data_IF_142048643198
#
_entry.id   IF_142048643198
#
_cell.length_a   1.000
_cell.length_b   1.000
_cell.length_c   1.000
_cell.angle_alpha   90.00
_cell.angle_beta   90.00
_cell.angle_gamma   90.00
#
_symmetry.space_group_name_H-M   'P 1'
#
loop_
_entity.id
_entity.type
_entity.pdbx_description
1 polymer ?
#
# COMPACT_ATOMS: atom_id res chain seq x y z
N UNK A 1 18.57 -14.39 -21.38
CA UNK A 1 17.26 -13.82 -20.48
C UNK A 1 17.56 -13.91 -18.91
N UNK A 2 18.14 -12.79 -17.89
CA UNK A 2 18.15 -13.81 -16.75
C UNK A 2 16.77 -14.39 -16.54
N UNK A 3 16.56 -15.33 -15.97
CA UNK A 3 15.77 -16.02 -15.65
C UNK A 3 14.81 -15.20 -13.95
N UNK A 4 13.66 -14.59 -14.40
CA UNK A 4 13.31 -13.39 -13.21
C UNK A 4 12.60 -14.43 -12.39
N UNK A 5 13.26 -14.95 -11.26
CA UNK A 5 12.43 -15.02 -10.38
C UNK A 5 11.11 -14.63 -9.71
N UNK A 6 9.97 -14.71 -9.72
CA UNK A 6 8.88 -13.34 -9.42
C UNK A 6 8.35 -14.45 -7.89
N UNK A 7 8.46 -13.92 -7.72
CA UNK A 7 7.31 -14.19 -5.62
C UNK A 7 6.29 -13.67 -5.73
N UNK A 8 5.05 -13.78 -6.27
CA UNK A 8 3.98 -13.67 -6.48
C UNK A 8 3.19 -13.43 -5.04
N UNK A 9 3.05 -14.65 -4.43
CA UNK A 9 2.88 -14.24 -2.86
C UNK A 9 3.86 -13.70 -1.87
N UNK A 10 4.91 -13.08 -2.17
CA UNK A 10 5.17 -12.24 -1.32
C UNK A 10 4.71 -10.88 -1.88
N UNK A 11 4.44 -10.50 -3.56
CA UNK A 11 4.41 -9.13 -4.02
C UNK A 11 2.97 -9.11 -2.86
N UNK A 12 1.79 -10.03 -2.85
CA UNK A 12 0.13 -9.84 -2.45
C UNK A 12 0.06 -9.71 -1.24
N UNK A 13 1.31 -10.32 -0.36
CA UNK A 13 1.14 -10.38 0.93
C UNK A 13 1.95 -8.45 1.50
N UNK A 14 3.07 -8.30 0.53
CA UNK A 14 3.10 -6.88 0.71
C UNK A 14 2.00 -5.56 0.40
N UNK A 15 1.71 -5.71 -0.32
CA UNK A 15 0.43 -4.99 -0.79
C UNK A 15 -0.80 -5.39 0.42
N UNK A 16 -0.99 -6.24 0.84
CA UNK A 16 -2.14 -6.51 1.27
C UNK A 16 -1.65 -5.78 3.10
N UNK A 17 -0.26 -6.07 3.78
CA UNK A 17 0.19 -5.60 4.74
C UNK A 17 0.25 -3.78 4.89
N UNK A 18 0.71 -3.27 3.02
CA UNK A 18 0.70 -2.54 3.71
C UNK A 18 -0.98 -1.13 3.32
N UNK A 19 -1.70 -2.12 2.89
CA UNK A 19 -3.17 -1.69 3.09
C UNK A 19 -3.49 -1.57 4.77
N UNK A 20 -3.20 -2.67 5.20
CA UNK A 20 -3.50 -2.25 6.90
C UNK A 20 -2.62 -1.58 7.09
N UNK A 21 -1.09 -1.06 7.13
CA UNK A 21 -0.68 -0.03 7.80
C UNK A 21 -1.45 1.12 7.75
N UNK A 22 -1.26 1.61 5.95
CA UNK A 22 -2.19 2.88 5.41
C UNK A 22 -3.69 3.24 6.49
N UNK A 23 -4.41 2.07 6.37
CA UNK A 23 -5.40 2.34 7.23
C UNK A 23 -5.66 2.09 8.51
N UNK A 24 -4.66 1.87 9.56
CA UNK A 24 -4.48 2.03 10.83
C UNK A 24 -4.16 3.56 10.91
N UNK A 25 -3.10 4.15 10.16
CA UNK A 25 -2.43 5.41 9.90
C UNK A 25 -3.20 6.40 9.86
N UNK A 26 -4.16 6.25 8.69
CA UNK A 26 -5.39 7.04 8.72
C UNK A 26 -6.43 7.18 9.81
N UNK A 27 -6.58 5.86 10.46
CA UNK A 27 -7.66 5.96 11.95
C UNK A 27 -6.53 6.78 12.66
N UNK A 28 -5.21 6.94 12.92
CA UNK A 28 -4.60 7.67 14.02
C UNK A 28 -5.03 9.15 13.88
N UNK A 29 -5.13 9.97 13.10
CA UNK A 29 -5.75 11.23 12.88
C UNK A 29 -7.12 11.24 13.60
N UNK A 30 -7.87 10.02 13.63
CA UNK A 30 -9.07 10.81 15.15
C UNK A 30 -9.05 10.90 16.25
N UNK A 31 -8.00 10.17 17.07
CA UNK A 31 -6.92 9.99 17.86
C UNK A 31 -6.86 11.76 18.75
N UNK A 32 -5.88 12.04 17.64
CA UNK A 32 -5.68 13.75 17.86
C UNK A 32 -6.24 14.60 17.61
N UNK A 33 -7.60 14.64 16.80
CA UNK A 33 -8.27 15.41 17.02
C UNK A 33 -9.20 15.65 17.74
N UNK A 34 -9.35 14.82 19.12
CA UNK A 34 -10.07 14.69 20.10
C UNK A 34 -9.65 15.61 21.10
N UNK A 35 -8.14 15.53 21.19
CA UNK A 35 -7.29 15.89 22.57
C UNK A 35 -7.03 17.29 22.74
N UNK A 36 -7.72 18.14 21.39
CA UNK A 36 -6.95 19.66 21.61
C UNK A 36 -8.52 20.49 22.76
N UNK A 37 -9.69 20.01 22.82
CA UNK A 37 -10.08 20.38 23.48
C UNK A 37 -10.47 20.28 24.46
N UNK A 38 -9.37 19.21 24.75
CA UNK A 38 -9.05 18.85 26.58
C UNK A 38 -8.06 19.48 27.11
N UNK A 39 -7.54 20.47 26.69
CA UNK A 39 -6.38 20.98 26.98
C UNK A 39 -6.97 22.57 27.09
N UNK A 40 -6.12 22.96 28.33
CA UNK A 40 -6.62 24.46 29.05
C UNK A 40 -5.48 25.48 28.46
N UNK A 41 -6.48 26.40 28.06
CA UNK A 41 -5.17 27.58 27.38
C UNK A 41 -3.92 28.17 28.25
N UNK A 42 -3.32 27.81 28.03
CA UNK A 42 -1.77 27.66 28.47
C UNK A 42 -0.78 27.61 27.42
N UNK A 43 0.53 27.47 27.94
CA UNK A 43 1.86 27.50 26.76
C UNK A 43 2.19 25.84 26.40
N UNK A 44 0.99 25.11 27.29
CA UNK A 44 1.54 23.58 26.50
C UNK A 44 0.19 23.37 25.60
N UNK A 45 -0.25 24.06 25.82
CA UNK A 45 -1.56 23.92 24.28
C UNK A 45 -1.15 24.40 23.18
N UNK A 46 0.21 25.47 22.91
CA UNK A 46 0.69 26.09 21.92
C UNK A 46 1.81 24.63 21.16
N UNK A 47 2.65 24.27 22.25
CA UNK A 47 3.50 22.85 21.78
C UNK A 47 2.26 21.53 21.67
N UNK A 48 1.34 21.44 22.11
CA UNK A 48 0.82 20.94 21.78
C UNK A 48 -0.02 20.51 20.32
N UNK A 49 -0.12 21.74 19.68
CA UNK A 49 -0.88 22.17 18.51
C UNK A 49 0.25 22.08 17.84
N UNK A 50 1.71 22.53 18.24
CA UNK A 50 2.88 22.08 17.11
C UNK A 50 3.19 20.44 16.72
N UNK A 51 3.04 19.89 18.15
CA UNK A 51 3.35 18.63 17.77
C UNK A 51 1.94 17.94 17.01
N UNK A 52 1.05 18.29 16.92
CA UNK A 52 -0.24 17.67 16.62
C UNK A 52 -0.45 18.14 14.66
N UNK A 53 0.44 18.93 14.47
CA UNK A 53 0.86 19.76 13.22
C UNK A 53 1.80 18.85 12.71
N UNK A 54 2.83 18.34 13.43
CA UNK A 54 4.03 18.04 13.17
C UNK A 54 4.17 16.68 12.84
N UNK A 55 3.21 15.86 13.89
CA UNK A 55 2.68 14.49 13.67
C UNK A 55 1.81 14.43 12.09
N UNK A 56 0.85 15.50 11.88
CA UNK A 56 -0.24 15.05 11.25
C UNK A 56 0.52 15.13 9.58
N UNK A 57 1.77 16.34 9.18
CA UNK A 57 2.14 16.32 7.93
C UNK A 57 3.01 14.97 8.07
N UNK A 58 3.56 15.02 9.12
CA UNK A 58 4.67 13.27 9.02
C UNK A 58 3.84 11.97 8.30
N UNK A 59 2.91 11.96 9.31
CA UNK A 59 1.73 10.88 9.35
C UNK A 59 1.36 11.10 7.45
N UNK A 60 1.10 12.31 7.07
CA UNK A 60 0.61 12.14 5.52
C UNK A 60 1.80 11.74 4.40
N UNK A 61 2.42 12.37 4.71
CA UNK A 61 4.19 11.93 4.08
C UNK A 61 4.36 10.28 3.88
N UNK A 62 4.22 9.78 5.33
CA UNK A 62 3.97 8.20 5.22
C UNK A 62 3.02 7.42 4.37
N UNK A 63 2.02 8.01 4.87
CA UNK A 63 0.92 7.63 3.70
C UNK A 63 1.59 7.67 2.24
N UNK A 64 1.39 8.71 1.76
CA UNK A 64 1.97 8.81 0.59
C UNK A 64 3.13 8.12 -0.13
N UNK A 65 3.92 7.31 0.82
CA UNK A 65 5.25 6.44 0.89
C UNK A 65 4.72 5.15 0.49
N UNK A 66 3.71 4.74 1.53
CA UNK A 66 3.05 3.46 1.41
C UNK A 66 2.19 3.22 0.25
N UNK A 67 1.39 4.08 -0.05
CA UNK A 67 0.48 4.33 -1.50
C UNK A 67 1.78 3.99 -2.70
N UNK A 68 2.70 4.57 -2.59
CA UNK A 68 3.43 4.49 -3.99
C UNK A 68 3.98 3.38 -4.02
N UNK A 69 4.57 2.43 -2.74
CA UNK A 69 4.85 1.43 -2.56
C UNK A 69 3.82 -0.07 -2.86
N UNK A 70 2.61 0.39 -2.44
CA UNK A 70 1.28 -0.74 -2.89
C UNK A 70 1.42 -0.88 -4.34
N UNK A 71 1.10 0.91 -4.74
CA UNK A 71 0.58 0.77 -6.29
C UNK A 71 1.80 0.12 -7.03
N UNK A 72 3.00 -0.02 -6.65
CA UNK A 72 3.93 -0.57 -7.12
C UNK A 72 4.18 -2.52 -7.49
N UNK A 73 3.38 -2.56 -5.76
CA UNK A 73 3.29 -3.96 -5.83
C UNK A 73 2.24 -4.99 -6.06
N UNK A 74 1.05 -3.98 -6.33
CA UNK A 74 -0.09 -4.41 -6.91
C UNK A 74 0.24 -4.61 -8.43
N UNK A 75 0.64 -3.47 -9.27
CA UNK A 75 0.55 -3.55 -10.51
C UNK A 75 1.83 -4.25 -10.83
N UNK A 76 2.77 -4.94 -10.29
CA UNK A 76 3.79 -6.04 -10.92
C UNK A 76 3.15 -6.91 -10.54
N UNK A 77 2.49 -7.27 -9.63
CA UNK A 77 1.46 -8.47 -9.05
C UNK A 77 0.56 -8.79 -10.50
N UNK A 78 -0.40 -8.22 -10.72
CA UNK A 78 -1.39 -8.20 -11.48
C UNK A 78 -0.47 -8.47 -13.21
N UNK A 79 0.58 -7.59 -13.62
CA UNK A 79 0.96 -7.57 -15.00
C UNK A 79 1.81 -8.92 -14.91
N UNK A 80 2.27 -9.33 -13.78
CA UNK A 80 2.62 -10.80 -13.90
C UNK A 80 1.80 -11.82 -14.10
N UNK A 81 0.83 -11.99 -13.81
CA UNK A 81 -0.58 -12.93 -13.68
C UNK A 81 -0.63 -12.76 -14.87
N UNK A 82 -1.07 -11.25 -15.52
CA UNK A 82 -1.56 -10.93 -16.70
C UNK A 82 -0.84 -11.61 -17.64
N UNK A 83 0.67 -11.66 -17.80
CA UNK A 83 1.43 -12.46 -19.03
C UNK A 83 1.31 -13.92 -18.52
N UNK A 84 1.08 -14.42 -17.13
CA UNK A 84 1.30 -15.90 -17.08
C UNK A 84 0.27 -16.39 -18.18
N UNK A 85 -1.15 -15.74 -17.80
CA UNK A 85 -2.87 -16.08 -18.13
C UNK A 85 -2.59 -16.37 -19.62
N UNK A 86 -2.03 -14.64 -20.65
CA UNK A 86 -1.85 -15.09 -21.85
C UNK A 86 -0.93 -16.20 -22.09
N UNK A 87 0.00 -16.32 -21.33
CA UNK A 87 1.17 -17.42 -21.59
C UNK A 87 0.26 -18.93 -21.72
N UNK A 88 -0.20 -19.15 -20.60
CA UNK A 88 -1.05 -20.39 -20.42
C UNK A 88 -2.31 -20.73 -21.37
N UNK A 89 -3.18 -19.48 -21.92
CA UNK A 89 -4.13 -19.45 -23.04
C UNK A 89 -3.71 -19.79 -24.25
N UNK A 90 -2.40 -19.32 -25.10
CA UNK A 90 -1.56 -19.59 -25.89
C UNK A 90 -1.27 -21.12 -26.41
N UNK A 91 -0.60 -21.29 -25.11
CA UNK A 91 -0.48 -23.15 -25.18
C UNK A 91 -1.38 -23.75 -25.36
N UNK A 92 -2.41 -23.65 -24.47
CA UNK A 92 -4.21 -24.18 -24.87
C UNK A 92 -4.17 -24.08 -25.98
N UNK A 93 -4.64 -23.00 -26.86
CA UNK A 93 -4.98 -22.88 -28.01
C UNK A 93 -4.39 -23.91 -29.18
N UNK A 94 -2.56 -23.68 -28.94
CA UNK A 94 -1.61 -23.87 -29.69
C UNK A 94 -1.87 -25.76 -29.88
N UNK A 95 -2.31 -26.21 -28.54
CA UNK A 95 -2.30 -27.53 -28.05
C UNK A 95 -3.75 -28.21 -28.66
N UNK A 96 -4.81 -27.28 -28.67
CA UNK A 96 -6.33 -27.48 -29.25
C UNK A 96 -5.88 -27.61 -31.00
N UNK A 97 -5.39 -26.82 -31.57
CA UNK A 97 -5.08 -26.54 -32.82
C UNK A 97 -4.78 -27.87 -33.42
N UNK A 98 -3.45 -28.42 -32.85
CA UNK A 98 -2.78 -30.32 -32.95
C UNK A 98 -2.92 -31.18 -32.80
N UNK A 99 -4.57 -31.26 -32.14
CA UNK A 99 -5.40 -32.27 -32.00
C UNK A 99 -6.44 -32.64 -33.00
N UNK A 100 -6.17 -34.05 -33.98
CA UNK A 100 -6.33 -34.10 -34.94
C UNK A 100 -8.61 -34.59 -35.05
#
# INVERSE_FOLDING_TARGET
MADIEVDLPLLRETAGGLGMLMHEFQRSADIVADAEPAIGRNALLDEVREFVDEWTCNREKLLASLQAVYEAATQSHDAYVQVDNELAHAIQTATESCSP
#
